data_IF_217331336841
#
_entry.id   IF_217331336841
#
_cell.length_a   1.000
_cell.length_b   1.000
_cell.length_c   1.000
_cell.angle_alpha   90.00
_cell.angle_beta   90.00
_cell.angle_gamma   90.00
#
_symmetry.space_group_name_H-M   'P 1'
#
loop_
_entity.id
_entity.type
_entity.pdbx_description
1 polymer ?
#
# COMPACT_ATOMS: atom_id res chain seq x y z
N UNK A 1 -17.13 -17.61 12.20
CA UNK A 1 -16.01 -17.17 12.20
C UNK A 1 -15.48 -16.76 10.86
N UNK A 2 -14.88 -15.47 10.42
CA UNK A 2 -14.23 -15.07 8.84
C UNK A 2 -13.08 -15.75 9.02
N UNK A 3 -12.59 -15.99 7.99
CA UNK A 3 -11.25 -16.47 7.67
C UNK A 3 -10.86 -15.07 6.76
N UNK A 4 -9.85 -14.71 7.29
CA UNK A 4 -9.12 -13.37 6.96
C UNK A 4 -7.71 -13.73 6.25
N UNK A 5 -7.06 -12.94 5.62
CA UNK A 5 -5.97 -13.39 5.23
C UNK A 5 -4.53 -12.45 6.17
N UNK A 6 -4.17 -13.32 6.46
CA UNK A 6 -2.78 -12.71 7.29
C UNK A 6 -1.96 -11.76 7.15
N UNK A 7 -2.01 -10.15 7.41
CA UNK A 7 -0.69 -9.98 7.02
C UNK A 7 0.67 -10.42 7.07
N UNK A 8 1.22 -10.29 5.69
CA UNK A 8 2.45 -11.33 5.21
C UNK A 8 3.40 -9.99 4.13
N UNK A 9 4.66 -10.38 4.31
CA UNK A 9 5.77 -10.05 3.49
C UNK A 9 6.60 -10.64 2.79
N UNK A 10 6.93 -10.73 1.97
CA UNK A 10 8.12 -12.26 1.25
C UNK A 10 9.25 -11.84 1.62
N UNK A 11 9.83 -12.41 2.22
CA UNK A 11 11.36 -12.19 2.73
C UNK A 11 12.06 -11.34 1.80
N UNK A 12 12.35 -11.59 0.83
CA UNK A 12 13.15 -11.19 -0.06
C UNK A 12 12.52 -9.59 -0.48
N UNK A 13 11.37 -8.86 0.06
CA UNK A 13 10.93 -7.49 -0.01
C UNK A 13 11.57 -6.62 0.75
N UNK A 14 12.25 -5.42 0.90
CA UNK A 14 12.54 -4.70 1.79
C UNK A 14 12.51 -3.20 1.16
N UNK A 15 12.57 -2.59 2.27
CA UNK A 15 12.45 -1.43 2.05
C UNK A 15 13.92 -0.26 1.98
N UNK A 16 14.36 0.27 0.51
CA UNK A 16 15.95 0.59 0.60
C UNK A 16 15.67 2.35 -0.28
N UNK A 17 16.48 2.97 -0.37
CA UNK A 17 17.17 3.82 -0.79
C UNK A 17 18.45 3.84 -1.79
N UNK A 18 18.13 4.51 -2.87
CA UNK A 18 19.35 4.52 -3.79
C UNK A 18 19.13 5.65 -4.31
N UNK A 19 20.80 6.36 -4.78
CA UNK A 19 21.03 7.41 -5.38
C UNK A 19 19.80 7.56 -6.97
N UNK A 20 19.62 6.81 -7.18
CA UNK A 20 19.02 6.83 -8.46
C UNK A 20 17.55 7.15 -8.41
N UNK A 21 17.01 6.30 -7.08
CA UNK A 21 15.22 6.46 -7.32
C UNK A 21 15.11 6.80 -5.84
N UNK A 22 15.72 7.23 -4.98
CA UNK A 22 15.49 7.60 -3.89
C UNK A 22 14.93 6.14 -2.67
N UNK A 23 13.73 6.73 -1.65
CA UNK A 23 13.44 5.24 -1.11
C UNK A 23 12.20 4.41 -1.83
N UNK A 24 12.17 3.23 -1.56
CA UNK A 24 10.92 2.75 -2.36
C UNK A 24 11.00 1.39 -1.32
N UNK A 25 10.68 0.50 -2.13
CA UNK A 25 10.27 -0.89 -2.13
C UNK A 25 11.19 -1.67 -3.55
N UNK A 26 11.95 -2.50 -3.11
CA UNK A 26 13.06 -3.52 -3.79
C UNK A 26 13.13 -4.82 -3.34
N UNK A 27 13.47 -5.42 -4.68
CA UNK A 27 13.58 -6.95 -4.08
C UNK A 27 15.32 -7.58 -4.55
N UNK A 28 15.34 -8.82 -3.32
CA UNK A 28 16.55 -9.05 -3.51
C UNK A 28 16.88 -10.52 -4.45
N UNK A 29 15.47 -10.81 -5.27
CA UNK A 29 15.04 -12.16 -6.29
C UNK A 29 14.21 -11.46 -7.31
N UNK A 30 14.27 -11.82 -8.43
CA UNK A 30 13.29 -12.32 -9.36
C UNK A 30 12.06 -13.04 -8.78
N UNK A 31 10.71 -12.15 -8.72
CA UNK A 31 9.47 -12.68 -8.55
C UNK A 31 8.48 -13.00 -9.96
N UNK A 32 8.22 -13.96 -9.80
CA UNK A 32 6.90 -14.69 -10.88
C UNK A 32 5.98 -13.53 -10.61
N UNK A 33 5.45 -13.68 -12.19
CA UNK A 33 4.04 -12.52 -12.17
C UNK A 33 2.93 -13.56 -11.33
N UNK A 34 1.92 -12.80 -10.73
CA UNK A 34 1.12 -13.05 -9.64
C UNK A 34 1.23 -13.50 -8.94
N UNK A 35 2.49 -13.44 -8.50
CA UNK A 35 2.79 -13.69 -6.85
C UNK A 35 2.21 -12.49 -6.11
N UNK A 36 1.45 -13.02 -4.97
CA UNK A 36 1.44 -11.89 -3.81
C UNK A 36 2.51 -11.58 -2.85
N UNK A 37 3.07 -10.14 -2.95
CA UNK A 37 4.01 -9.85 -2.13
C UNK A 37 4.32 -9.43 -1.33
N UNK A 38 3.04 -8.55 -1.05
CA UNK A 38 2.56 -7.79 0.51
C UNK A 38 1.22 -7.89 1.08
N UNK A 39 0.24 -8.70 2.21
CA UNK A 39 -0.71 -8.13 2.40
C UNK A 39 -0.90 -7.38 3.82
N UNK A 40 -1.27 -6.41 3.57
CA UNK A 40 -1.27 -5.40 5.26
C UNK A 40 -2.66 -4.78 5.36
N UNK A 41 -2.96 -4.56 6.67
CA UNK A 41 -3.88 -4.40 7.13
C UNK A 41 -3.83 -3.07 6.87
N UNK A 42 -4.99 -1.85 6.87
CA UNK A 42 -5.46 -0.66 6.52
C UNK A 42 -5.77 -0.08 7.95
N UNK A 43 -5.98 1.27 7.84
CA UNK A 43 -6.80 2.07 8.78
C UNK A 43 -7.22 2.77 7.81
N UNK A 44 -8.74 2.87 7.87
CA UNK A 44 -9.66 3.55 7.19
C UNK A 44 -10.19 4.85 7.99
N UNK A 45 -9.99 6.12 7.15
CA UNK A 45 -10.60 7.14 7.89
C UNK A 45 -11.84 7.78 7.11
N UNK A 46 -12.16 8.81 7.61
CA UNK A 46 -13.97 9.49 6.99
C UNK A 46 -13.62 10.16 6.61
N UNK A 47 -14.32 10.65 5.34
CA UNK A 47 -13.37 11.98 4.38
C UNK A 47 -14.02 13.19 5.34
N UNK A 48 -14.27 13.04 6.40
CA UNK A 48 -13.83 14.20 6.90
C UNK A 48 -12.56 14.38 7.40
N UNK A 49 -11.82 13.37 7.71
CA UNK A 49 -10.51 12.81 8.34
C UNK A 49 -9.97 13.08 7.19
N UNK A 50 -10.64 12.61 5.24
CA UNK A 50 -9.55 12.64 4.38
C UNK A 50 -8.86 14.34 4.39
N UNK A 51 -10.15 15.58 4.09
CA UNK A 51 -9.43 16.01 4.02
C UNK A 51 -8.86 17.42 5.16
N UNK A 52 -8.73 16.84 6.35
CA UNK A 52 -7.37 17.21 6.96
C UNK A 52 -6.07 16.61 6.70
N UNK A 53 -5.71 15.04 6.11
CA UNK A 53 -4.89 14.42 6.12
C UNK A 53 -4.27 15.23 4.44
N UNK A 54 -4.97 15.72 3.77
CA UNK A 54 -4.95 16.08 2.28
C UNK A 54 -4.06 17.27 2.44
N UNK A 55 -4.13 17.81 3.73
CA UNK A 55 -3.19 19.19 3.91
C UNK A 55 -1.86 18.76 4.63
N UNK A 56 -1.37 17.15 4.78
CA UNK A 56 -0.46 17.64 5.83
C UNK A 56 0.25 16.52 4.56
N UNK A 57 1.36 16.34 4.80
CA UNK A 57 2.26 15.74 4.05
C UNK A 57 2.22 14.05 4.04
N UNK A 58 0.82 13.25 4.80
CA UNK A 58 0.70 12.30 4.79
C UNK A 58 -0.29 12.07 3.44
N UNK A 59 -0.30 12.91 3.00
CA UNK A 59 -1.36 12.98 1.63
C UNK A 59 -0.97 12.46 0.43
N UNK A 60 0.37 11.82 0.32
CA UNK A 60 1.20 11.50 -0.76
C UNK A 60 1.12 9.90 -0.46
N UNK A 61 0.85 8.92 0.48
CA UNK A 61 1.10 8.20 1.42
C UNK A 61 -0.18 7.26 1.84
N UNK A 62 -1.69 8.00 1.97
CA UNK A 62 -2.83 7.47 1.77
C UNK A 62 -3.76 7.13 0.36
N UNK A 63 -4.46 6.29 0.52
CA UNK A 63 -5.18 5.79 -0.87
C UNK A 63 -6.80 6.18 -0.74
N UNK A 64 -7.32 6.21 -1.81
CA UNK A 64 -8.45 6.51 -1.50
C UNK A 64 -8.97 5.15 -1.14
N UNK A 65 -10.88 5.14 -0.24
CA UNK A 65 -11.18 3.92 -0.09
C UNK A 65 -12.78 3.96 0.17
N UNK A 66 -12.89 2.82 -0.31
CA UNK A 66 -14.72 3.19 -0.11
C UNK A 66 -15.61 2.82 -1.89
N UNK A 67 -16.47 2.14 -1.91
CA UNK A 67 -16.94 2.51 -3.34
C UNK A 67 -16.94 3.74 -4.08
N UNK A 68 -17.49 5.03 -2.80
CA UNK A 68 -17.83 5.98 -3.38
C UNK A 68 -16.51 7.05 -3.43
N UNK A 69 -15.02 6.41 -3.23
CA UNK A 69 -13.72 7.01 -3.33
C UNK A 69 -14.08 8.19 -2.16
N UNK A 70 -14.94 7.98 -1.51
CA UNK A 70 -15.04 9.83 -0.78
C UNK A 70 -13.89 9.22 0.45
N UNK A 71 -13.48 8.35 1.16
CA UNK A 71 -12.64 8.04 2.25
C UNK A 71 -11.11 7.66 2.00
N UNK A 72 -10.89 7.31 2.73
CA UNK A 72 -9.13 7.24 2.64
C UNK A 72 -8.81 6.25 3.62
N UNK A 73 -7.71 5.59 3.33
CA UNK A 73 -7.12 5.02 4.27
C UNK A 73 -5.54 4.66 4.11
N UNK A 74 -4.70 4.44 5.41
CA UNK A 74 -3.31 4.06 5.61
C UNK A 74 -3.34 2.84 5.48
N UNK A 75 -2.50 2.36 4.78
CA UNK A 75 -2.33 0.45 4.46
C UNK A 75 -0.81 0.73 5.74
N UNK A 76 -1.05 -0.60 6.51
CA UNK A 76 0.44 -0.34 7.36
C UNK A 76 1.32 -1.68 6.22
N UNK A 77 2.64 -1.91 6.77
CA UNK A 77 4.04 -2.18 6.12
C UNK A 77 4.37 -1.34 5.39
N UNK A 78 5.05 -1.67 4.11
CA UNK A 78 5.77 -1.21 3.06
C UNK A 78 4.60 -0.79 1.88
N UNK A 79 3.40 -0.76 1.94
CA UNK A 79 2.38 -0.57 0.41
C UNK A 79 2.66 0.55 0.33
N UNK A 80 2.68 1.84 1.59
CA UNK A 80 2.71 3.34 1.12
C UNK A 80 3.83 3.68 0.13
N UNK A 81 4.99 3.40 0.42
CA UNK A 81 6.46 3.58 0.18
C UNK A 81 6.84 3.07 -1.04
N UNK A 82 5.74 2.21 -1.57
CA UNK A 82 5.98 1.75 -3.22
C UNK A 82 5.97 3.17 -4.40
N UNK A 83 6.87 2.87 -4.98
CA UNK A 83 7.22 3.62 -6.36
C UNK A 83 6.35 3.36 -7.07
N UNK A 84 5.82 4.94 -7.51
CA UNK A 84 4.68 5.21 -8.68
C UNK A 84 5.04 5.26 -9.99
N UNK A 85 4.64 4.32 -10.42
CA UNK A 85 5.59 4.53 -12.43
C UNK A 85 3.91 4.63 -13.25
N UNK A 86 4.20 4.62 -14.27
CA UNK A 86 3.79 4.48 -15.33
C UNK A 86 3.70 2.78 -15.90
N UNK A 87 4.45 2.30 -15.80
CA UNK A 87 5.20 1.08 -16.26
C UNK A 87 5.18 0.26 -14.87
N UNK A 88 4.50 0.50 -14.00
CA UNK A 88 4.50 -0.23 -12.60
C UNK A 88 3.97 -1.75 -13.07
N UNK A 89 5.24 -2.61 -12.20
CA UNK A 89 5.19 -4.04 -12.24
C UNK A 89 4.11 -4.55 -11.33
N UNK A 90 3.84 -4.04 -10.05
CA UNK A 90 3.00 -4.62 -9.52
C UNK A 90 1.56 -3.56 -9.23
N UNK A 91 0.79 -4.36 -8.49
CA UNK A 91 -0.67 -4.30 -8.88
C UNK A 91 -1.09 -4.46 -7.24
N UNK A 92 -1.77 -3.40 -6.99
CA UNK A 92 -2.65 -3.38 -5.63
C UNK A 92 -4.45 -3.84 -5.79
N UNK A 93 -4.56 -4.35 -4.86
CA UNK A 93 -5.94 -4.80 -4.44
C UNK A 93 -6.76 -4.30 -2.79
N UNK A 94 -7.75 -3.67 -2.83
CA UNK A 94 -8.44 -3.46 -1.78
C UNK A 94 -9.31 -4.61 -1.51
N UNK A 95 -9.38 -4.83 0.00
CA UNK A 95 -10.10 -5.70 0.16
C UNK A 95 -11.11 -5.29 1.69
N UNK A 96 -12.40 -4.82 0.83
CA UNK A 96 -13.08 -3.74 1.95
C UNK A 96 -13.62 -4.71 2.98
N UNK A 97 -13.72 -5.56 2.50
CA UNK A 97 -14.24 -6.88 3.63
C UNK A 97 -13.18 -6.98 4.88
N UNK A 98 -12.27 -6.69 4.36
CA UNK A 98 -11.35 -7.61 5.44
C UNK A 98 -10.15 -6.48 5.86
N UNK A 99 -10.59 -5.54 5.78
CA UNK A 99 -9.65 -4.03 5.67
C UNK A 99 -8.18 -4.77 6.73
#
# INVERSE_FOLDING_TARGET
MTVNFKPMLQPYIYFGNTERKGRGVYTHEAIRTSTIIEIAPVIVMSSAERLLLDKTLLHDYIFEWGEQKDQCCMALGLIPVYNHSYQSNCEYFMDFDNQ
#
